data_IF_130738182199
#
_entry.id   IF_130738182199
#
_cell.length_a   1.000
_cell.length_b   1.000
_cell.length_c   1.000
_cell.angle_alpha   90.00
_cell.angle_beta   90.00
_cell.angle_gamma   90.00
#
_symmetry.space_group_name_H-M   'P 1'
#
loop_
_entity.id
_entity.type
_entity.pdbx_description
1 polymer ?
#
# COMPACT_ATOMS: atom_id res chain seq x y z
N UNK A 1 22.63 35.66 12.93
CA UNK A 1 23.11 35.40 14.52
C UNK A 1 23.73 34.28 14.11
N UNK A 2 24.65 33.80 15.05
CA UNK A 2 25.05 32.55 15.16
C UNK A 2 24.11 32.07 16.52
N UNK A 3 23.77 30.58 17.00
CA UNK A 3 23.35 30.13 18.03
C UNK A 3 24.02 29.14 18.32
N UNK A 4 24.76 28.27 18.82
CA UNK A 4 25.26 26.85 18.93
C UNK A 4 24.15 26.50 20.44
N UNK A 5 23.61 25.49 20.00
CA UNK A 5 22.86 24.43 20.57
C UNK A 5 23.57 23.47 21.49
N UNK A 6 23.39 23.52 22.73
CA UNK A 6 23.92 22.43 24.11
C UNK A 6 23.46 20.94 23.58
N UNK A 7 22.42 20.56 22.78
CA UNK A 7 22.24 19.74 22.22
C UNK A 7 21.45 19.22 20.49
N UNK A 8 21.71 18.18 20.09
CA UNK A 8 21.33 18.10 18.43
C UNK A 8 20.27 17.41 18.28
N UNK A 9 19.40 17.46 19.46
CA UNK A 9 17.71 17.47 19.25
C UNK A 9 17.16 17.95 18.44
N UNK A 10 15.69 17.95 17.78
CA UNK A 10 15.36 18.19 16.67
C UNK A 10 14.15 19.19 17.70
N UNK A 11 13.85 18.58 18.65
CA UNK A 11 12.97 19.33 19.79
C UNK A 11 13.71 20.82 20.12
N UNK A 12 14.77 20.62 20.40
CA UNK A 12 15.59 21.71 20.91
C UNK A 12 15.64 23.17 20.00
N UNK A 13 15.98 22.37 18.56
CA UNK A 13 15.87 23.56 17.58
C UNK A 13 14.81 23.69 17.15
N UNK A 14 13.63 23.11 17.38
CA UNK A 14 11.92 23.84 16.94
C UNK A 14 11.94 24.79 18.21
N UNK A 15 12.17 24.52 19.27
CA UNK A 15 11.66 25.40 20.57
C UNK A 15 12.44 26.91 20.44
N UNK A 16 13.67 26.88 19.36
CA UNK A 16 14.53 27.93 19.17
C UNK A 16 13.79 28.58 18.51
N UNK A 17 13.44 27.85 16.63
CA UNK A 17 12.69 28.47 16.00
C UNK A 17 11.62 29.03 16.74
N UNK A 18 10.56 28.65 17.45
CA UNK A 18 9.65 29.03 17.54
C UNK A 18 9.98 30.24 18.79
N UNK A 19 10.43 30.19 19.63
CA UNK A 19 11.08 31.71 20.32
C UNK A 19 11.75 32.81 19.60
N UNK A 20 12.87 32.25 18.55
CA UNK A 20 13.25 33.23 17.71
C UNK A 20 11.58 34.24 16.82
N UNK A 21 10.91 32.78 15.94
CA UNK A 21 10.02 33.74 15.21
C UNK A 21 8.62 34.62 16.14
N UNK A 22 8.68 33.93 17.43
CA UNK A 22 7.60 35.08 18.58
C UNK A 22 8.41 36.50 18.68
N UNK A 23 9.57 36.27 19.06
CA UNK A 23 10.69 37.64 18.86
C UNK A 23 10.37 38.62 18.28
N UNK A 24 10.21 38.07 16.89
CA UNK A 24 10.21 38.90 15.57
C UNK A 24 8.82 39.34 15.39
N UNK A 25 8.00 38.94 15.35
CA UNK A 25 6.93 38.69 15.25
C UNK A 25 6.43 39.88 16.43
N UNK A 26 6.57 39.82 17.89
CA UNK A 26 7.09 40.78 19.03
C UNK A 26 7.44 42.36 18.79
N UNK A 27 8.50 41.71 17.74
CA UNK A 27 9.30 43.18 17.90
C UNK A 27 10.31 43.48 16.31
N UNK A 28 8.68 43.78 15.38
CA UNK A 28 8.61 44.00 14.08
C UNK A 28 9.89 45.04 13.49
N UNK A 29 11.07 44.69 13.03
CA UNK A 29 12.01 45.89 12.85
C UNK A 29 11.46 46.68 12.07
N UNK A 30 12.35 47.94 12.63
CA UNK A 30 11.93 49.56 12.10
C UNK A 30 12.56 49.65 10.39
N UNK A 31 13.07 48.52 9.76
CA UNK A 31 13.01 48.14 8.48
C UNK A 31 12.90 46.99 7.99
N UNK A 32 12.41 46.80 6.34
CA UNK A 32 11.86 45.52 5.96
C UNK A 32 13.52 44.53 6.32
N UNK A 33 13.02 43.44 7.02
CA UNK A 33 14.07 42.60 7.47
C UNK A 33 13.58 41.20 6.91
N UNK A 34 14.52 40.71 6.06
CA UNK A 34 13.76 39.24 5.96
C UNK A 34 15.01 38.12 6.98
N UNK A 35 14.69 37.63 7.54
CA UNK A 35 15.67 36.60 8.34
C UNK A 35 15.13 35.00 7.24
N UNK A 36 16.39 33.70 7.28
CA UNK A 36 16.42 32.75 6.67
C UNK A 36 17.32 32.05 7.43
N UNK A 37 16.82 30.57 7.87
CA UNK A 37 17.73 30.05 9.07
C UNK A 37 18.60 29.10 7.81
N UNK A 38 19.50 28.44 8.59
CA UNK A 38 20.28 27.87 8.21
C UNK A 38 21.31 26.78 9.27
N UNK A 39 22.03 25.72 8.61
CA UNK A 39 22.49 25.12 10.01
C UNK A 39 21.95 23.14 10.02
N UNK A 40 22.29 22.47 10.24
CA UNK A 40 22.35 20.92 10.07
C UNK A 40 21.14 20.55 11.14
N UNK A 41 21.05 21.22 12.31
CA UNK A 41 19.56 20.89 13.18
C UNK A 41 18.63 21.84 12.68
N UNK A 42 18.49 22.87 11.72
CA UNK A 42 17.22 23.27 11.27
C UNK A 42 16.92 22.38 10.40
N UNK A 43 18.29 22.20 8.81
CA UNK A 43 17.95 20.99 7.83
C UNK A 43 16.91 19.92 8.42
N UNK A 44 17.28 19.10 9.44
CA UNK A 44 17.39 18.30 10.27
C UNK A 44 15.63 18.10 10.58
N UNK A 45 15.06 19.04 11.31
CA UNK A 45 13.51 19.42 11.42
C UNK A 45 12.78 19.01 10.38
N UNK A 46 13.24 20.12 9.06
CA UNK A 46 12.67 20.37 8.15
C UNK A 46 12.26 19.31 7.40
N UNK A 47 13.69 18.33 7.24
CA UNK A 47 13.42 17.19 6.40
C UNK A 47 13.08 16.11 7.56
N UNK A 48 12.61 16.03 8.27
CA UNK A 48 11.85 15.38 9.24
C UNK A 48 10.44 15.29 9.41
N UNK A 49 9.92 16.43 9.26
CA UNK A 49 8.54 17.13 9.14
C UNK A 49 8.04 16.61 7.61
N UNK A 50 8.83 16.92 6.76
CA UNK A 50 8.42 16.48 5.12
C UNK A 50 8.91 15.05 5.38
N UNK A 51 9.65 14.66 5.81
CA UNK A 51 9.26 12.85 5.45
C UNK A 51 8.09 12.59 6.03
N UNK A 52 7.57 13.28 7.60
CA UNK A 52 6.80 12.54 8.00
C UNK A 52 5.02 12.24 7.03
N UNK A 53 5.31 13.63 6.61
CA UNK A 53 4.06 14.25 6.10
C UNK A 53 3.78 14.03 4.85
N UNK A 54 5.26 13.69 3.83
CA UNK A 54 5.58 12.77 2.85
C UNK A 54 5.28 11.25 2.75
N UNK A 55 5.50 10.67 3.85
CA UNK A 55 5.29 9.01 4.15
C UNK A 55 3.83 8.71 4.50
N UNK A 56 3.60 9.65 5.46
CA UNK A 56 2.05 9.92 5.81
C UNK A 56 0.42 9.82 4.11
N UNK A 57 1.49 10.75 4.17
CA UNK A 57 0.45 11.08 2.77
C UNK A 57 0.71 10.16 1.61
N UNK A 58 1.78 9.41 1.12
CA UNK A 58 2.18 8.65 0.39
C UNK A 58 1.06 6.72 0.30
N UNK A 59 1.49 6.91 1.91
CA UNK A 59 0.49 5.64 2.42
C UNK A 59 -0.99 6.30 2.58
N UNK A 60 -1.44 7.11 3.07
CA UNK A 60 -2.76 7.11 2.91
C UNK A 60 -3.56 6.97 1.32
N UNK A 61 -2.37 7.39 0.11
CA UNK A 61 -2.40 7.14 -1.28
C UNK A 61 -2.94 6.13 -1.62
N UNK A 62 -1.40 5.17 -0.67
CA UNK A 62 -1.70 3.84 -1.39
C UNK A 62 -2.63 3.03 -1.02
N UNK A 63 -3.00 3.47 0.53
CA UNK A 63 -4.08 2.92 0.83
C UNK A 63 -5.37 2.77 0.57
N UNK A 64 -5.74 4.14 -0.19
CA UNK A 64 -6.73 4.13 -1.32
C UNK A 64 -6.75 4.00 -2.36
N UNK A 65 -5.80 3.96 -3.12
CA UNK A 65 -5.90 3.20 -4.11
C UNK A 65 -5.76 2.13 -4.46
N UNK A 66 -4.94 1.00 -3.01
CA UNK A 66 -5.40 -0.44 -3.27
C UNK A 66 -7.02 -0.82 -2.99
N UNK A 67 -7.35 0.02 -1.95
CA UNK A 67 -8.71 -0.33 -1.92
C UNK A 67 -9.58 0.41 -3.06
N UNK A 68 -9.55 1.07 -3.75
CA UNK A 68 -10.12 1.06 -5.05
C UNK A 68 -9.97 0.31 -6.35
N UNK A 69 -8.73 -0.45 -5.98
CA UNK A 69 -8.50 -1.02 -6.93
C UNK A 69 -9.19 -2.72 -6.95
N UNK A 70 -9.07 -2.81 -5.60
CA UNK A 70 -9.61 -3.56 -4.67
C UNK A 70 -11.12 -4.20 -5.09
N UNK A 71 -11.41 -2.79 -4.53
CA UNK A 71 -12.75 -2.82 -5.25
C UNK A 71 -13.80 -2.91 -6.61
N UNK A 72 -13.05 -2.42 -7.52
CA UNK A 72 -13.33 -2.52 -9.24
C UNK A 72 -12.94 -4.15 -9.00
N UNK A 73 -11.31 -4.65 -8.69
CA UNK A 73 -10.94 -6.15 -8.66
C UNK A 73 -12.62 -7.15 -8.36
N UNK A 74 -13.03 -6.96 -7.50
CA UNK A 74 -14.32 -7.79 -6.90
C UNK A 74 -15.43 -7.89 -7.34
N UNK A 75 -15.46 -6.38 -8.27
CA UNK A 75 -16.88 -5.70 -8.07
C UNK A 75 -18.06 -5.40 -6.98
N UNK A 76 -17.38 -5.06 -5.76
CA UNK A 76 -17.91 -5.20 -4.83
C UNK A 76 -16.91 -4.21 -3.64
N UNK A 77 -17.37 -2.83 -3.54
CA UNK A 77 -16.77 -1.91 -2.20
C UNK A 77 -16.85 -2.91 -1.19
N UNK A 78 -17.92 -4.09 -0.89
CA UNK A 78 -17.66 -4.67 0.24
C UNK A 78 -16.70 -5.94 0.72
N UNK A 79 -16.25 -6.75 -0.77
CA UNK A 79 -15.06 -7.53 -0.97
C UNK A 79 -13.58 -6.56 -1.09
N UNK A 80 -13.94 -5.21 -1.36
CA UNK A 80 -12.43 -4.37 -1.39
C UNK A 80 -12.37 -4.08 -0.04
N UNK A 81 -13.33 -3.36 0.99
CA UNK A 81 -13.20 -3.09 2.20
C UNK A 81 -12.62 -4.47 3.00
N UNK A 82 -13.47 -6.06 2.66
CA UNK A 82 -12.51 -7.26 3.22
C UNK A 82 -11.21 -7.28 3.27
N UNK A 83 -10.82 -6.61 1.84
CA UNK A 83 -9.08 -7.32 1.64
C UNK A 83 -8.52 -5.75 2.60
N UNK A 84 -8.59 -4.79 2.73
CA UNK A 84 -7.76 -3.76 3.62
C UNK A 84 -8.15 -4.34 5.24
N UNK A 85 -8.77 -5.70 5.22
CA UNK A 85 -8.59 -6.03 6.82
C UNK A 85 -7.51 -6.47 7.66
N UNK A 86 -6.82 -7.55 7.15
CA UNK A 86 -5.63 -7.84 7.23
C UNK A 86 -4.63 -7.11 6.81
N UNK A 87 -4.59 -6.24 6.02
CA UNK A 87 -3.76 -5.14 5.90
C UNK A 87 -3.91 -3.97 6.75
N UNK A 88 -4.74 -3.54 7.32
CA UNK A 88 -5.01 -2.66 8.84
C UNK A 88 -4.45 -3.03 10.13
N UNK A 89 -4.83 -4.20 10.56
CA UNK A 89 -4.50 -5.29 11.72
C UNK A 89 -2.76 -5.21 11.44
N UNK A 90 -1.93 -5.88 10.55
CA UNK A 90 -0.75 -5.69 10.32
C UNK A 90 -0.42 -4.63 10.50
N UNK A 91 -0.31 -3.66 9.59
CA UNK A 91 -0.12 -2.26 10.06
C UNK A 91 0.07 -1.56 11.27
N UNK A 92 -1.43 -1.62 12.35
CA UNK A 92 -1.35 -1.45 13.65
C UNK A 92 -0.65 -2.05 14.40
N UNK A 93 -0.12 -3.83 13.83
CA UNK A 93 0.38 -4.46 14.89
C UNK A 93 2.01 -4.03 14.95
N UNK A 94 2.08 -3.79 13.60
CA UNK A 94 3.34 -3.51 13.15
C UNK A 94 3.98 -2.43 14.27
N UNK A 95 3.58 -1.17 13.85
CA UNK A 95 3.55 0.11 14.40
C UNK A 95 3.41 -0.02 16.05
N UNK A 96 2.54 -0.76 16.72
CA UNK A 96 2.00 -1.17 17.80
C UNK A 96 3.82 -1.71 18.75
N UNK A 97 4.16 -2.56 17.79
CA UNK A 97 5.69 -3.27 18.24
C UNK A 97 6.67 -2.22 18.22
N UNK A 98 6.60 -2.05 17.05
CA UNK A 98 7.80 -0.24 17.39
C UNK A 98 7.61 0.59 18.31
N UNK A 99 5.97 0.87 18.77
CA UNK A 99 6.04 1.71 19.33
C UNK A 99 6.39 0.75 21.33
N UNK A 100 6.22 -0.24 20.87
CA UNK A 100 6.45 -0.86 22.80
C UNK A 100 7.60 -1.12 22.89
N UNK A 101 8.71 -1.32 21.84
CA UNK A 101 10.04 -1.89 21.84
C UNK A 101 10.60 -0.11 21.87
N UNK A 102 10.09 0.69 22.28
CA UNK A 102 10.72 2.65 22.14
C UNK A 102 11.80 2.32 20.90
N UNK A 103 11.20 1.95 19.95
CA UNK A 103 12.75 2.59 18.70
C UNK A 103 12.22 3.98 17.59
N UNK A 104 13.11 5.21 17.83
CA UNK A 104 12.55 5.97 17.69
C UNK A 104 11.94 6.01 15.26
N UNK A 105 10.71 6.88 15.45
CA UNK A 105 10.40 6.41 13.97
C UNK A 105 10.95 7.10 13.26
N UNK A 106 12.00 6.21 12.39
CA UNK A 106 12.95 6.74 11.49
C UNK A 106 12.49 6.75 10.18
N UNK A 107 13.06 7.17 9.05
CA UNK A 107 13.20 7.17 7.92
C UNK A 107 13.14 5.71 7.33
N UNK A 108 13.92 4.42 7.93
CA UNK A 108 13.53 3.19 7.29
C UNK A 108 12.23 2.86 7.88
N UNK A 109 12.07 3.08 9.03
CA UNK A 109 10.83 2.64 9.47
C UNK A 109 9.34 3.45 8.99
N UNK A 110 9.35 4.88 8.30
CA UNK A 110 8.28 5.42 7.85
C UNK A 110 8.36 4.47 6.25
N UNK A 111 9.44 4.29 5.28
CA UNK A 111 9.23 3.35 4.73
C UNK A 111 8.66 1.95 4.53
N UNK A 112 8.48 1.48 5.34
CA UNK A 112 8.03 0.04 5.34
C UNK A 112 6.20 0.48 5.78
N UNK A 113 6.46 1.26 6.12
CA UNK A 113 4.69 1.87 5.57
C UNK A 113 3.71 1.32 4.24
N UNK A 114 4.34 2.20 3.49
CA UNK A 114 4.05 1.93 1.70
C UNK A 114 4.57 1.36 1.18
N UNK A 115 5.61 0.25 1.83
CA UNK A 115 6.10 -1.26 1.20
C UNK A 115 5.50 -2.28 1.49
N UNK A 116 4.98 -2.35 2.42
CA UNK A 116 3.97 -3.35 3.70
C UNK A 116 2.68 -3.44 2.65
N UNK A 117 2.18 -2.30 2.26
CA UNK A 117 0.83 -2.24 2.17
C UNK A 117 0.99 -3.06 0.84
N UNK A 118 1.64 -2.58 -0.49
CA UNK A 118 1.78 -3.60 -1.39
C UNK A 118 2.08 -5.24 -1.71
N UNK A 119 3.23 -5.60 -0.84
CA UNK A 119 3.27 -6.84 -0.10
C UNK A 119 2.35 -7.57 -0.08
N UNK A 120 1.56 -6.85 1.12
CA UNK A 120 0.69 -7.61 1.95
C UNK A 120 -0.48 -7.61 1.55
N UNK A 121 -0.98 -6.85 0.51
CA UNK A 121 -2.48 -6.88 0.05
C UNK A 121 -2.62 -8.71 -0.86
N UNK A 122 -1.61 -8.89 -1.63
CA UNK A 122 -1.26 -10.14 -1.91
C UNK A 122 -2.12 -11.55 -1.74
N UNK A 123 -1.55 -11.70 -0.11
CA UNK A 123 -2.04 -12.34 0.80
C UNK A 123 -3.60 -12.91 0.53
N UNK A 124 -4.12 -11.31 1.22
CA UNK A 124 -5.44 -10.96 1.06
C UNK A 124 -6.02 -11.67 -0.62
N UNK A 125 -5.94 -10.91 -1.38
CA UNK A 125 -6.21 -11.18 -2.84
C UNK A 125 -6.22 -12.66 -3.12
N UNK A 126 -5.18 -13.64 -2.87
CA UNK A 126 -5.20 -14.96 -3.41
C UNK A 126 -6.54 -15.67 -2.63
N UNK A 127 -6.38 -15.37 -1.16
CA UNK A 127 -7.41 -16.20 -0.12
C UNK A 127 -8.64 -15.33 -0.71
N UNK A 128 -9.46 -14.16 -1.05
CA UNK A 128 -10.06 -13.71 -1.32
C UNK A 128 -10.96 -14.52 -2.46
N UNK A 129 -9.96 -14.37 -3.82
CA UNK A 129 -10.41 -14.84 -5.13
C UNK A 129 -10.37 -16.58 -4.42
N UNK A 130 -9.92 -17.35 -4.60
CA UNK A 130 -10.16 -18.76 -3.95
C UNK A 130 -11.35 -18.58 -2.99
N UNK A 131 -11.22 -18.53 -2.14
CA UNK A 131 -12.33 -18.52 -1.35
C UNK A 131 -13.52 -17.97 -2.58
N UNK A 132 -13.80 -17.04 -2.77
CA UNK A 132 -15.11 -17.18 -4.34
C UNK A 132 -15.39 -18.07 -4.90
N UNK A 133 -14.34 -18.64 -5.48
CA UNK A 133 -14.34 -20.04 -6.21
C UNK A 133 -14.65 -21.15 -6.09
N UNK A 134 -14.37 -21.34 -4.66
CA UNK A 134 -14.49 -22.81 -3.85
C UNK A 134 -16.34 -22.56 -3.41
N UNK A 135 -16.36 -20.82 -2.73
CA UNK A 135 -17.93 -21.17 -2.65
C UNK A 135 -18.78 -21.18 -3.37
N UNK A 136 -18.82 -21.09 -4.91
CA UNK A 136 -19.56 -21.03 -5.48
C UNK A 136 -19.82 -22.63 -6.08
N UNK A 137 -18.71 -23.64 -5.10
CA UNK A 137 -19.21 -25.17 -5.91
C UNK A 137 -19.94 -25.71 -4.44
N UNK A 138 -19.64 -25.02 -3.03
CA UNK A 138 -19.70 -25.70 -2.21
C UNK A 138 -21.49 -25.20 -1.08
N UNK A 139 -21.37 -24.13 -2.40
CA UNK A 139 -22.44 -23.14 -1.68
C UNK A 139 -22.96 -22.70 -0.38
N UNK A 140 -21.97 -22.43 0.55
CA UNK A 140 -21.86 -22.06 1.81
C UNK A 140 -20.56 -22.01 2.33
N UNK A 141 -20.30 -21.22 3.59
CA UNK A 141 -19.10 -20.95 3.93
C UNK A 141 -18.37 -22.11 5.03
N UNK A 142 -19.51 -22.87 5.07
CA UNK A 142 -19.14 -23.92 5.97
C UNK A 142 -18.53 -24.68 5.22
N UNK A 143 -18.84 -25.38 4.06
CA UNK A 143 -18.18 -26.21 2.65
C UNK A 143 -17.54 -25.79 2.44
N UNK A 144 -17.12 -24.24 2.45
CA UNK A 144 -15.95 -23.34 1.81
C UNK A 144 -14.76 -23.57 2.70
N UNK A 145 -14.68 -23.21 4.05
CA UNK A 145 -13.68 -23.10 5.02
C UNK A 145 -12.63 -24.40 5.23
N UNK A 146 -13.10 -25.24 5.27
CA UNK A 146 -12.32 -26.95 5.10
C UNK A 146 -11.26 -26.66 3.48
N UNK A 147 -12.08 -26.44 2.51
CA UNK A 147 -11.58 -26.95 1.35
C UNK A 147 -10.33 -25.49 1.18
N UNK A 148 -10.68 -24.12 1.65
CA UNK A 148 -9.61 -23.26 1.65
C UNK A 148 -8.28 -23.34 2.61
N UNK A 149 -8.66 -24.11 3.66
CA UNK A 149 -7.38 -24.51 4.60
C UNK A 149 -6.62 -25.79 4.23
N UNK A 150 -6.93 -26.61 3.16
CA UNK A 150 -6.14 -27.51 1.76
C UNK A 150 -5.87 -26.91 1.27
N UNK A 151 -5.46 -27.01 0.19
CA UNK A 151 -4.30 -26.41 -1.14
C UNK A 151 -4.14 -24.72 -0.75
N UNK A 152 -4.81 -23.96 -0.94
CA UNK A 152 -5.12 -22.76 -0.78
C UNK A 152 -4.32 -22.03 0.31
N UNK A 153 -4.40 -22.65 1.75
CA UNK A 153 -3.63 -21.70 3.06
C UNK A 153 -2.21 -22.38 2.59
N UNK A 154 -2.59 -23.38 1.90
CA UNK A 154 -0.92 -24.26 1.72
C UNK A 154 0.11 -23.63 0.82
N UNK A 155 -0.68 -22.73 -0.32
CA UNK A 155 0.11 -22.17 -1.61
C UNK A 155 0.25 -20.50 -0.51
N UNK A 156 -0.63 -20.15 0.11
CA UNK A 156 -0.61 -18.70 1.10
C UNK A 156 0.89 -18.99 1.91
N UNK A 157 0.82 -19.79 3.11
CA UNK A 157 2.07 -20.02 3.62
C UNK A 157 3.31 -19.90 3.13
N UNK A 158 3.06 -20.59 2.22
CA UNK A 158 4.68 -21.12 1.52
C UNK A 158 5.06 -20.37 0.55
N UNK A 159 4.38 -18.74 0.26
CA UNK A 159 4.62 -18.00 -0.31
C UNK A 159 5.28 -17.02 0.59
N UNK A 160 4.50 -16.84 1.52
CA UNK A 160 4.77 -15.99 3.48
C UNK A 160 6.05 -16.23 3.58
N UNK A 161 6.62 -18.02 3.52
CA UNK A 161 7.42 -17.61 3.97
C UNK A 161 9.16 -17.63 3.32
N UNK A 162 8.61 -17.49 1.65
CA UNK A 162 9.61 -17.44 1.08
C UNK A 162 10.32 -15.94 0.59
N UNK A 163 9.18 -15.29 0.83
CA UNK A 163 8.87 -13.43 0.92
C UNK A 163 9.83 -13.05 2.45
N UNK A 164 9.28 -13.66 3.25
CA UNK A 164 9.48 -13.70 4.87
C UNK A 164 11.10 -13.72 4.63
N UNK A 165 11.64 -15.16 4.28
CA UNK A 165 12.92 -15.24 4.11
C UNK A 165 13.92 -14.64 3.00
N UNK A 166 13.22 -14.08 2.42
CA UNK A 166 13.77 -13.58 0.80
C UNK A 166 14.46 -12.14 1.44
N UNK A 167 13.50 -11.53 2.35
CA UNK A 167 14.25 -10.50 3.24
C UNK A 167 15.71 -10.24 3.84
N UNK A 168 15.64 -11.71 4.58
CA UNK A 168 16.75 -11.65 5.24
C UNK A 168 18.13 -11.97 5.06
N UNK A 169 18.68 -11.62 3.42
CA UNK A 169 20.03 -11.19 3.20
C UNK A 169 20.10 -9.89 3.40
N UNK A 170 19.18 -8.95 3.73
CA UNK A 170 19.48 -7.17 4.27
C UNK A 170 20.37 -7.25 5.49
N UNK A 171 20.20 -8.55 6.39
CA UNK A 171 20.91 -8.09 7.75
C UNK A 171 22.57 -8.57 7.84
N UNK A 172 23.08 -9.27 6.19
CA UNK A 172 23.90 -8.35 5.70
C UNK A 172 24.84 -7.58 5.09
N UNK A 173 24.04 -6.23 5.10
CA UNK A 173 24.33 -5.22 5.22
C UNK A 173 25.11 -4.61 5.88
N UNK A 174 26.50 -3.46 5.51
CA UNK A 174 27.41 -3.06 6.39
C UNK A 174 26.27 -2.01 7.20
N UNK A 175 25.27 -1.51 6.53
CA UNK A 175 24.38 0.08 7.11
C UNK A 175 23.71 -0.64 7.98
N UNK A 176 23.33 -0.25 9.24
CA UNK A 176 22.00 -0.59 10.41
C UNK A 176 20.77 -0.60 9.93
N UNK A 177 20.72 0.53 9.57
CA UNK A 177 19.44 0.86 8.67
C UNK A 177 18.65 -0.47 7.65
N UNK A 178 19.21 -1.15 6.66
CA UNK A 178 18.79 -2.11 6.01
C UNK A 178 18.50 -3.16 6.92
N UNK A 179 19.54 -3.46 7.90
CA UNK A 179 19.65 -4.85 8.44
C UNK A 179 18.37 -4.41 9.28
N UNK A 180 17.72 -3.50 9.72
CA UNK A 180 16.36 -3.32 10.70
C UNK A 180 15.46 -2.76 9.75
N UNK A 181 15.11 -2.80 8.20
CA UNK A 181 14.14 -2.86 6.90
C UNK A 181 14.48 -4.06 6.75
N UNK A 182 15.21 -5.34 6.85
CA UNK A 182 15.23 -6.31 6.92
C UNK A 182 14.12 -7.39 7.75
N UNK A 183 14.72 -7.04 8.78
CA UNK A 183 14.21 -7.43 10.42
C UNK A 183 12.15 -7.09 10.05
N UNK A 184 12.37 -6.05 10.38
CA UNK A 184 10.83 -5.44 10.29
C UNK A 184 10.15 -6.39 8.58
N UNK A 185 10.50 -6.04 7.52
CA UNK A 185 10.30 -6.98 6.39
C UNK A 185 9.58 -8.40 6.71
N UNK A 186 10.48 -8.91 7.38
CA UNK A 186 10.92 -10.49 7.76
C UNK A 186 9.56 -10.83 8.35
N UNK A 187 9.34 -10.41 9.83
CA UNK A 187 8.52 -10.30 10.49
C UNK A 187 7.19 -9.74 9.91
N UNK A 188 6.90 -8.53 9.72
CA UNK A 188 5.74 -8.22 8.98
C UNK A 188 5.02 -9.39 7.82
N UNK A 189 5.83 -9.57 7.14
CA UNK A 189 5.50 -10.86 5.62
C UNK A 189 4.74 -11.69 6.53
N UNK A 190 5.29 -12.38 8.11
CA UNK A 190 4.87 -13.16 8.44
C UNK A 190 3.74 -13.43 9.37
N UNK A 191 3.66 -12.37 10.01
CA UNK A 191 2.75 -11.31 10.85
C UNK A 191 1.18 -11.65 9.34
N UNK A 192 1.65 -10.37 8.89
CA UNK A 192 0.49 -10.52 7.40
C UNK A 192 -0.46 -11.97 7.02
N UNK A 193 0.74 -12.95 6.75
CA UNK A 193 0.52 -14.41 6.34
C UNK A 193 -0.45 -15.10 7.44
N UNK A 194 -0.34 -14.51 8.68
CA UNK A 194 -1.00 -14.83 9.60
C UNK A 194 -2.35 -14.78 9.95
N UNK A 195 -2.45 -13.16 10.26
CA UNK A 195 -3.31 -12.35 9.98
C UNK A 195 -4.56 -12.69 9.46
N UNK A 196 -3.96 -13.18 7.68
CA UNK A 196 -4.72 -12.95 6.33
C UNK A 196 -5.25 -14.67 6.84
N UNK A 197 -4.73 -15.44 6.96
CA UNK A 197 -5.15 -16.86 7.36
C UNK A 197 -6.33 -17.05 8.67
N UNK A 198 -5.99 -16.10 9.55
CA UNK A 198 -7.06 -16.02 10.61
C UNK A 198 -8.55 -14.75 10.31
N UNK A 199 -8.13 -13.66 10.40
CA UNK A 199 -9.15 -12.90 10.28
C UNK A 199 -9.98 -12.65 9.27
N UNK A 200 -9.66 -13.28 8.11
CA UNK A 200 -10.17 -13.31 6.61
C UNK A 200 -11.93 -13.93 6.80
N UNK A 201 -11.23 -15.67 7.42
CA UNK A 201 -12.51 -16.48 7.82
C UNK A 201 -13.28 -16.08 8.66
N UNK A 202 -12.00 -15.65 9.46
CA UNK A 202 -13.66 -14.78 11.03
C UNK A 202 -14.21 -14.37 10.12
N UNK A 203 -13.74 -12.92 9.57
CA UNK A 203 -14.80 -12.58 8.95
C UNK A 203 -16.06 -12.54 8.31
N UNK A 204 -15.41 -13.64 7.10
CA UNK A 204 -16.21 -14.54 6.25
C UNK A 204 -17.27 -15.13 6.70
N UNK A 205 -17.11 -15.80 8.07
CA UNK A 205 -18.15 -16.19 8.91
C UNK A 205 -19.13 -15.59 8.86
N UNK A 206 -18.51 -14.66 9.79
CA UNK A 206 -19.68 -13.81 10.54
C UNK A 206 -20.50 -13.00 8.99
N UNK A 207 -19.67 -12.82 8.05
CA UNK A 207 -20.68 -11.43 6.78
C UNK A 207 -21.15 -12.29 5.85
N UNK A 208 -21.24 -13.80 5.96
CA UNK A 208 -21.18 -14.88 4.90
C UNK A 208 -22.84 -14.28 3.97
N UNK A 209 -23.77 -14.22 4.55
CA UNK A 209 -25.06 -13.23 3.96
C UNK A 209 -25.13 -12.19 3.62
N UNK A 210 -23.69 -11.06 3.73
CA UNK A 210 -23.58 -10.11 2.65
C UNK A 210 -22.07 -10.43 1.59
N UNK A 211 -21.55 -10.92 2.18
CA UNK A 211 -20.51 -11.14 0.88
C UNK A 211 -20.94 -12.03 -0.14
N UNK A 212 -21.98 -12.97 0.31
CA UNK A 212 -22.00 -14.06 -0.84
C UNK A 212 -23.62 -14.41 -1.35
N UNK A 213 -24.18 -13.07 -1.60
CA UNK A 213 -25.50 -12.81 -2.08
C UNK A 213 -25.43 -13.10 -3.86
N UNK A 214 -26.18 -13.84 -4.17
CA UNK A 214 -26.33 -15.14 -5.14
C UNK A 214 -25.93 -13.72 -6.55
N UNK A 215 -24.98 -13.89 -6.93
CA UNK A 215 -24.38 -12.76 -8.14
C UNK A 215 -25.28 -13.26 -9.19
N UNK A 216 -25.94 -11.82 -10.28
CA UNK A 216 -26.10 -12.52 -11.43
C UNK A 216 -24.94 -12.31 -11.77
N UNK A 217 -24.99 -12.91 -13.19
CA UNK A 217 -24.02 -14.25 -13.65
C UNK A 217 -22.62 -13.61 -14.19
N UNK A 218 -21.47 -14.05 -13.41
CA UNK A 218 -20.13 -13.97 -13.58
C UNK A 218 -19.52 -13.89 -15.43
N UNK A 219 -19.75 -12.90 -15.61
CA UNK A 219 -19.06 -12.73 -17.13
C UNK A 219 -17.49 -12.72 -16.42
N UNK A 220 -16.55 -13.80 -17.20
CA UNK A 220 -15.04 -13.00 -16.94
C UNK A 220 -14.30 -11.85 -17.44
N UNK A 221 -13.45 -11.74 -16.58
CA UNK A 221 -12.54 -9.94 -16.44
C UNK A 221 -12.09 -9.99 -17.71
N UNK A 222 -11.86 -10.91 -18.40
CA UNK A 222 -10.98 -10.76 -19.89
C UNK A 222 -11.81 -10.10 -21.01
N UNK A 223 -12.82 -9.62 -20.75
CA UNK A 223 -13.99 -8.91 -21.82
C UNK A 223 -15.06 -8.12 -20.97
N UNK A 224 -14.05 -7.07 -19.68
CA UNK A 224 -15.02 -5.66 -19.94
C UNK A 224 -14.29 -4.49 -20.53
N UNK A 225 -14.57 -3.97 -21.39
CA UNK A 225 -14.08 -2.15 -21.55
C UNK A 225 -13.89 -1.47 -20.93
N UNK A 226 -14.90 -1.86 -19.70
CA UNK A 226 -14.64 -0.56 -18.57
C UNK A 226 -13.86 -0.76 -17.54
N UNK A 227 -13.28 -1.63 -17.91
CA UNK A 227 -12.21 -2.35 -16.54
C UNK A 227 -10.98 -2.07 -17.17
N UNK A 228 -10.51 -2.02 -18.59
CA UNK A 228 -8.94 -1.39 -19.23
C UNK A 228 -9.81 0.14 -19.03
N UNK A 229 -10.44 0.42 -19.36
CA UNK A 229 -10.95 1.94 -19.27
C UNK A 229 -11.00 2.63 -18.14
N UNK A 230 -11.51 1.40 -17.15
CA UNK A 230 -10.86 2.47 -15.21
C UNK A 230 -9.43 1.89 -14.98
N UNK A 231 -8.71 1.26 -15.32
CA UNK A 231 -7.51 0.81 -14.88
C UNK A 231 -6.72 1.67 -15.89
N UNK A 232 -7.04 2.42 -17.33
CA UNK A 232 -6.20 3.55 -17.77
C UNK A 232 -6.61 4.65 -17.20
N UNK A 233 -7.52 4.83 -16.49
CA UNK A 233 -8.01 6.33 -15.83
C UNK A 233 -7.17 6.46 -14.76
N UNK A 234 -7.53 5.66 -13.80
CA UNK A 234 -6.60 5.28 -12.41
C UNK A 234 -5.18 5.48 -12.85
N UNK A 235 -4.35 4.73 -13.54
CA UNK A 235 -2.90 4.92 -14.05
C UNK A 235 -2.98 6.14 -14.37
N UNK A 236 -3.58 6.73 -15.80
CA UNK A 236 -3.75 8.24 -15.77
C UNK A 236 -3.38 9.33 -14.74
N UNK A 237 -4.45 9.21 -13.89
CA UNK A 237 -4.58 10.04 -12.83
C UNK A 237 -3.19 9.78 -11.97
N UNK A 238 -2.90 8.24 -11.68
CA UNK A 238 -1.89 8.31 -11.10
C UNK A 238 -0.68 8.93 -11.24
N UNK A 239 -0.46 9.13 -13.12
CA UNK A 239 0.63 9.90 -13.51
C UNK A 239 0.89 11.20 -13.51
N UNK A 240 -0.47 12.26 -13.67
CA UNK A 240 -1.02 13.42 -13.63
C UNK A 240 -0.51 13.55 -11.95
N UNK A 241 -1.10 12.83 -11.28
CA UNK A 241 -0.36 13.45 -9.78
C UNK A 241 0.68 13.29 -9.61
N UNK A 242 1.58 12.64 -9.96
CA UNK A 242 3.19 12.01 -9.71
C UNK A 242 3.72 13.49 -10.26
N UNK A 243 3.20 13.95 -12.16
CA UNK A 243 3.36 14.98 -12.32
C UNK A 243 3.47 16.43 -11.41
N UNK A 244 2.17 16.54 -11.15
CA UNK A 244 1.81 17.62 -10.20
C UNK A 244 2.65 18.14 -9.26
N UNK A 245 2.74 16.43 -8.81
CA UNK A 245 3.68 17.01 -7.45
C UNK A 245 5.16 16.76 -7.21
N UNK A 246 5.82 16.19 -8.71
CA UNK A 246 7.09 16.70 -9.26
C UNK A 246 7.56 17.88 -10.06
N UNK A 247 6.18 18.69 -10.67
CA UNK A 247 6.45 19.46 -11.89
C UNK A 247 7.60 20.69 -11.78
N UNK A 248 8.04 20.92 -10.34
CA UNK A 248 9.21 21.48 -10.05
C UNK A 248 10.42 21.16 -10.29
N UNK A 249 10.84 19.47 -10.17
CA UNK A 249 12.10 18.42 -10.36
C UNK A 249 11.57 18.75 -11.85
N UNK A 250 12.87 19.30 -12.57
CA UNK A 250 12.94 19.35 -13.98
C UNK A 250 12.77 17.72 -14.39
N UNK A 251 11.97 17.57 -15.83
CA UNK A 251 11.69 16.28 -16.26
C UNK A 251 13.25 15.46 -16.74
N UNK A 252 12.37 14.16 -15.52
CA UNK A 252 13.41 13.40 -15.76
C UNK A 252 13.48 11.99 -16.40
N UNK A 253 14.24 11.01 -16.47
CA UNK A 253 14.06 10.37 -17.85
C UNK A 253 13.18 8.97 -17.08
N UNK A 254 12.63 8.98 -15.90
CA UNK A 254 12.23 8.51 -15.70
C UNK A 254 10.51 8.49 -15.97
N UNK A 255 10.25 9.56 -16.32
CA UNK A 255 9.19 10.58 -16.42
C UNK A 255 8.59 10.42 -18.11
N UNK A 256 9.79 10.22 -18.89
CA UNK A 256 9.45 10.26 -20.30
C UNK A 256 9.63 8.40 -20.71
N UNK A 257 10.27 7.46 -19.68
CA UNK A 257 9.41 6.50 -19.53
C UNK A 257 8.45 5.55 -19.63
N UNK A 258 7.60 6.41 -18.35
CA UNK A 258 6.63 6.46 -17.76
C UNK A 258 5.11 6.52 -18.50
N UNK A 259 5.60 7.85 -19.12
CA UNK A 259 5.15 8.56 -20.31
C UNK A 259 4.62 7.86 -21.56
N UNK A 260 5.53 6.81 -22.07
CA UNK A 260 5.85 5.76 -23.10
C UNK A 260 5.20 4.58 -23.12
N UNK A 261 5.53 4.04 -21.67
CA UNK A 261 5.09 2.58 -21.42
C UNK A 261 3.41 2.75 -20.78
N UNK A 262 2.59 3.94 -20.39
CA UNK A 262 1.43 2.94 -20.13
C UNK A 262 0.87 3.49 -21.35
N UNK A 263 0.90 4.17 -22.48
CA UNK A 263 -0.08 4.09 -23.70
C UNK A 263 -0.17 2.53 -24.26
N UNK A 264 1.48 1.69 -24.29
CA UNK A 264 1.86 0.96 -24.36
C UNK A 264 0.88 -0.41 -23.50
N UNK A 265 0.78 -0.25 -22.29
CA UNK A 265 0.19 -0.96 -21.67
C UNK A 265 -1.49 -1.14 -21.98
N UNK A 266 -2.02 0.06 -22.00
CA UNK A 266 -3.64 0.33 -22.69
C UNK A 266 -3.52 -0.39 -24.13
N UNK A 267 -2.66 -0.13 -24.77
CA UNK A 267 -3.15 -0.64 -25.97
C UNK A 267 -2.66 -2.08 -25.61
N UNK A 268 -2.00 -2.52 -24.95
CA UNK A 268 -1.81 -3.86 -25.07
C UNK A 268 -3.03 -4.42 -24.35
N UNK A 269 -3.87 -3.98 -23.14
CA UNK A 269 -5.38 -4.33 -22.70
C UNK A 269 -6.30 -4.45 -23.46
N UNK A 270 -6.30 -3.26 -24.77
CA UNK A 270 -7.18 -3.22 -25.73
C UNK A 270 -7.04 -4.72 -26.74
N UNK A 271 -5.88 -4.97 -26.99
CA UNK A 271 -5.78 -5.85 -27.82
C UNK A 271 -5.96 -6.87 -27.33
N UNK A 272 -5.55 -7.50 -25.96
CA UNK A 272 -5.69 -8.73 -25.20
C UNK A 272 -7.53 -8.87 -24.77
N UNK A 273 -8.31 -8.10 -24.70
CA UNK A 273 -9.43 -7.75 -24.66
C UNK A 273 -10.37 -7.89 -25.93
N UNK A 274 -9.67 -8.06 -26.83
CA UNK A 274 -10.41 -8.11 -28.16
C UNK A 274 -10.20 -9.73 -28.74
N UNK A 275 -8.78 -10.78 -28.40
CA UNK A 275 -8.66 -12.18 -28.13
C UNK A 275 -9.54 -13.00 -27.87
N UNK A 276 -9.69 -14.10 -28.73
CA UNK A 276 -11.15 -15.08 -29.16
C UNK A 276 -11.67 -15.97 -28.08
N UNK A 277 -9.82 -15.62 -27.10
CA UNK A 277 -10.87 -16.27 -25.55
C UNK A 277 -12.04 -16.02 -24.87
N UNK A 278 -13.04 -14.75 -25.59
CA UNK A 278 -14.47 -14.20 -25.05
C UNK A 278 -15.22 -15.28 -25.83
N UNK A 279 -15.01 -15.90 -26.35
CA UNK A 279 -16.15 -16.67 -27.88
C UNK A 279 -16.78 -18.14 -27.14
N UNK A 280 -15.69 -18.27 -26.49
CA UNK A 280 -15.85 -19.88 -26.05
C UNK A 280 -16.76 -19.91 -24.88
N UNK A 281 -16.83 -19.50 -24.07
CA UNK A 281 -18.33 -19.84 -23.34
C UNK A 281 -19.42 -19.67 -23.06
N UNK A 282 -19.99 -18.89 -24.71
CA UNK A 282 -21.73 -19.15 -24.53
C UNK A 282 -22.62 -20.39 -25.12
N UNK A 283 -21.24 -20.78 -26.28
CA UNK A 283 -21.60 -22.29 -26.38
C UNK A 283 -22.63 -23.56 -25.79
N UNK A 284 -22.23 -23.25 -24.53
CA UNK A 284 -22.31 -25.02 -23.54
C UNK A 284 -24.01 -24.73 -22.54
N UNK A 285 -24.58 -23.63 -22.66
CA UNK A 285 -25.94 -23.55 -21.63
C UNK A 285 -27.46 -23.64 -22.17
N UNK A 286 -27.66 -24.12 -23.96
CA UNK A 286 -28.03 -24.32 -25.30
C UNK A 286 -28.12 -25.94 -25.00
N UNK A 287 -27.86 -26.80 -24.28
CA UNK A 287 -27.78 -28.32 -24.98
C UNK A 287 -27.48 -28.99 -23.00
N UNK A 288 -28.63 -28.77 -22.64
CA UNK A 288 -29.42 -30.09 -21.45
C UNK A 288 -30.75 -29.48 -21.22
#
# INVERSE_FOLDING_TARGET
IWMQLTSGDNKDMERVVEAVDAYFQKHPPPAPLEHHWAGLTYINIIWQDKMVWGMLQSFLGSFLVVFIMMSILFRSPLWGLLCMVPLTITIAAIYGVIGFVGKDYDMPVAVLSALTLGMAVDFAIHFLQRSREMHKKSGSWAGTAPEMFGEPARAISRNVLVVAIGFLPLLAAPLVPYKTVGIFLCAIMAVSGIITLLALPAVMAVAESRLFKKPAQIESVSCNCSFCLVISIAVVVLIALNLHQYWQMGVTKLTVVSLAVVPVLMLACGLMARRKACKAEIKDQNAK
#
